data_IF_682161047695
#
_entry.id   IF_682161047695
#
_cell.length_a   1.000
_cell.length_b   1.000
_cell.length_c   1.000
_cell.angle_alpha   90.00
_cell.angle_beta   90.00
_cell.angle_gamma   90.00
#
_symmetry.space_group_name_H-M   'P 1'
#
loop_
_entity.id
_entity.type
_entity.pdbx_description
1 polymer ?
#
# COMPACT_ATOMS: atom_id res chain seq x y z
N UNK A 1 13.04 -10.19 15.60
CA UNK A 1 13.25 -9.24 14.75
C UNK A 1 13.57 -9.46 12.66
N UNK A 2 14.35 -10.40 12.77
CA UNK A 2 14.41 -10.45 11.20
C UNK A 2 13.77 -11.12 10.67
N UNK A 3 12.70 -11.90 10.99
CA UNK A 3 11.53 -12.09 10.03
C UNK A 3 10.61 -11.19 9.77
N UNK A 4 10.14 -10.16 10.61
CA UNK A 4 9.88 -8.61 10.06
C UNK A 4 10.28 -7.95 9.26
N UNK A 5 12.10 -8.35 8.98
CA UNK A 5 12.39 -7.63 7.90
C UNK A 5 12.46 -8.46 6.30
N UNK A 6 12.36 -9.66 6.71
CA UNK A 6 12.01 -10.69 5.45
C UNK A 6 10.89 -10.52 4.90
N UNK A 7 9.76 -10.37 5.46
CA UNK A 7 8.43 -9.85 5.17
C UNK A 7 8.46 -8.28 4.44
N UNK A 8 8.37 -7.40 4.87
CA UNK A 8 9.02 -5.94 4.49
C UNK A 8 9.29 -5.91 2.97
N UNK A 9 10.54 -6.98 2.81
CA UNK A 9 11.36 -7.08 1.42
C UNK A 9 10.26 -7.56 0.72
N UNK A 10 10.06 -8.82 1.25
CA UNK A 10 9.16 -9.21 -0.03
C UNK A 10 7.81 -9.02 -0.19
N UNK A 11 7.27 -8.18 0.93
CA UNK A 11 5.54 -7.56 0.36
C UNK A 11 5.75 -6.20 -0.66
N UNK A 12 7.01 -5.29 -0.40
CA UNK A 12 7.64 -4.51 -1.17
C UNK A 12 8.07 -4.94 -2.91
N UNK A 13 8.13 -5.96 -2.63
CA UNK A 13 8.97 -6.83 -4.23
C UNK A 13 7.41 -7.26 -4.83
N UNK A 14 6.58 -7.55 -4.03
CA UNK A 14 5.41 -8.67 -4.27
C UNK A 14 4.30 -7.19 -4.96
N UNK A 15 4.32 -6.14 -4.65
CA UNK A 15 3.30 -5.32 -4.23
C UNK A 15 4.15 -4.17 -5.59
N UNK A 16 5.57 -3.90 -5.92
CA UNK A 16 6.07 -3.57 -7.02
C UNK A 16 5.46 -4.89 -8.30
N UNK A 17 6.20 -5.83 -8.11
CA UNK A 17 5.37 -6.69 -9.14
C UNK A 17 4.20 -6.50 -9.64
N UNK A 18 3.44 -6.73 -8.94
CA UNK A 18 1.78 -6.60 -8.93
C UNK A 18 1.40 -5.84 -9.83
N UNK A 19 1.59 -4.45 -9.15
CA UNK A 19 1.80 -3.00 -9.61
C UNK A 19 1.80 -3.14 -10.91
N UNK A 20 3.16 -3.49 -11.56
CA UNK A 20 3.64 -3.37 -12.94
C UNK A 20 2.83 -4.32 -13.66
N UNK A 21 2.98 -5.64 -13.47
CA UNK A 21 2.09 -6.57 -14.04
C UNK A 21 0.69 -6.09 -14.77
N UNK A 22 -0.23 -5.49 -13.28
CA UNK A 22 -1.47 -4.99 -13.83
C UNK A 22 -1.71 -3.89 -14.80
N UNK A 23 -0.72 -3.11 -14.61
CA UNK A 23 -0.48 -2.04 -15.29
C UNK A 23 -0.34 -2.48 -16.81
N UNK A 24 0.57 -3.34 -17.16
CA UNK A 24 0.80 -3.96 -18.57
C UNK A 24 -0.10 -4.71 -19.12
N UNK A 25 -1.05 -5.68 -18.08
CA UNK A 25 -2.16 -5.89 -18.82
C UNK A 25 -3.39 -5.32 -18.54
N UNK A 26 -3.36 -3.98 -18.44
CA UNK A 26 -4.74 -2.95 -18.42
C UNK A 26 -6.27 -3.75 -17.85
N UNK A 27 -5.47 -4.85 -16.38
CA UNK A 27 -6.60 -5.31 -15.96
C UNK A 27 -7.26 -4.22 -14.90
N UNK A 28 -8.68 -4.27 -14.66
CA UNK A 28 -8.79 -3.43 -13.13
C UNK A 28 -8.60 -3.46 -11.84
N UNK A 29 -7.19 -2.62 -11.67
CA UNK A 29 -6.73 -2.37 -10.11
C UNK A 29 -7.41 -2.77 -9.19
N UNK A 30 -7.43 -4.35 -7.99
CA UNK A 30 -8.17 -3.68 -7.18
C UNK A 30 -7.23 -2.53 -6.11
N UNK A 31 -5.99 -2.36 -6.37
CA UNK A 31 -4.94 -1.63 -5.69
C UNK A 31 -5.10 0.06 -5.92
N UNK A 32 -5.43 0.91 -5.70
CA UNK A 32 -5.11 2.14 -6.12
C UNK A 32 -4.08 2.58 -7.04
N UNK A 33 -4.19 2.52 -8.55
CA UNK A 33 -3.53 3.07 -9.19
C UNK A 33 -2.66 4.40 -9.87
N UNK A 34 -3.46 4.79 -8.95
CA UNK A 34 -3.33 6.49 -8.90
C UNK A 34 -2.58 7.15 -7.96
N UNK A 35 -1.52 8.14 -7.81
CA UNK A 35 -1.10 9.26 -6.51
C UNK A 35 -2.36 9.65 -5.66
N UNK A 36 -3.28 10.21 -5.85
CA UNK A 36 -4.35 10.20 -5.35
C UNK A 36 -5.31 8.92 -4.20
N UNK A 37 -5.62 8.25 -4.70
CA UNK A 37 -5.39 6.99 -4.40
C UNK A 37 -4.80 6.84 -3.27
N UNK A 38 -3.55 6.52 -2.92
CA UNK A 38 -2.33 6.26 -2.09
C UNK A 38 -2.43 7.38 -1.33
N UNK A 39 -2.57 8.58 -1.66
CA UNK A 39 -2.56 9.75 -0.60
C UNK A 39 -3.57 9.61 0.13
N UNK A 40 -5.06 9.15 -0.65
CA UNK A 40 -6.32 8.63 0.59
C UNK A 40 -6.19 7.76 1.28
N UNK A 41 -5.85 6.61 1.17
CA UNK A 41 -5.15 5.42 2.21
C UNK A 41 -4.59 5.81 3.44
N UNK A 42 -3.14 6.69 2.46
CA UNK A 42 -2.29 7.45 4.03
C UNK A 42 -2.77 8.11 4.44
N UNK A 43 -4.12 9.38 4.02
CA UNK A 43 -4.89 9.84 4.93
C UNK A 43 -5.35 9.15 5.90
N UNK A 44 -6.28 8.17 5.60
CA UNK A 44 -6.95 7.16 6.24
C UNK A 44 -5.95 6.60 7.44
N UNK A 45 -4.78 6.29 7.35
CA UNK A 45 -4.02 5.62 8.67
C UNK A 45 -3.55 6.52 9.58
N UNK A 46 -3.03 8.07 8.78
CA UNK A 46 -3.07 9.37 9.70
C UNK A 46 -4.25 9.58 10.71
N UNK A 47 -5.12 9.42 9.50
CA UNK A 47 -6.36 10.15 10.69
C UNK A 47 -6.75 9.07 11.76
N UNK A 48 -6.65 7.87 11.47
CA UNK A 48 -6.85 6.92 12.71
C UNK A 48 -5.59 7.05 14.04
N UNK A 49 -4.90 7.72 13.00
CA UNK A 49 -3.49 7.43 14.40
C UNK A 49 -3.86 8.70 15.10
N UNK A 50 -4.12 10.07 14.39
CA UNK A 50 -5.26 11.22 15.18
C UNK A 50 -6.08 10.67 15.85
N UNK A 51 -7.06 10.30 15.55
CA UNK A 51 -8.15 9.66 16.03
C UNK A 51 -7.99 8.87 17.69
N UNK A 52 -7.28 8.05 17.51
CA UNK A 52 -6.49 7.41 18.50
C UNK A 52 -5.73 8.09 19.72
N UNK A 53 -5.52 9.23 18.98
CA UNK A 53 -4.57 9.99 20.01
C UNK A 53 -5.66 10.83 20.85
N UNK A 54 -7.42 11.07 20.43
CA UNK A 54 -7.73 12.05 20.39
C UNK A 54 -8.72 11.05 21.62
N UNK A 55 -9.29 9.67 21.43
CA UNK A 55 -10.04 9.02 21.90
C UNK A 55 -9.13 7.75 22.36
#
# INVERSE_FOLDING_TARGET
>A
MGELFVISFKAALAGSILGAVCQKLKLPLPAPPVLAGVMGVFGVLLGGKIAGLFF
#
